data_IF_306374855073
#
_entry.id   IF_306374855073
#
_cell.length_a   1.000
_cell.length_b   1.000
_cell.length_c   1.000
_cell.angle_alpha   90.00
_cell.angle_beta   90.00
_cell.angle_gamma   90.00
#
_symmetry.space_group_name_H-M   'P 1'
#
loop_
_entity.id
_entity.type
_entity.pdbx_description
1 polymer ?
#
# COMPACT_ATOMS: atom_id res chain seq x y z
N UNK A 1 1.92 -10.06 -19.73
CA UNK A 1 0.91 -10.32 -18.33
C UNK A 1 -0.65 -10.32 -18.30
N UNK A 2 -0.87 -11.18 -17.87
CA UNK A 2 -2.50 -11.87 -17.67
C UNK A 2 -2.94 -10.41 -16.54
N UNK A 3 -4.00 -9.60 -17.42
CA UNK A 3 -4.73 -8.48 -16.25
C UNK A 3 -5.72 -9.45 -16.21
N UNK A 4 -5.26 -9.73 -14.71
CA UNK A 4 -6.13 -10.60 -13.33
C UNK A 4 -7.17 -9.44 -13.22
N UNK A 5 -8.57 -9.77 -13.64
CA UNK A 5 -9.75 -8.95 -13.46
C UNK A 5 -9.50 -8.56 -11.50
N UNK A 6 -9.71 -7.39 -10.88
CA UNK A 6 -9.72 -7.52 -9.98
C UNK A 6 -10.77 -8.36 -8.92
N UNK A 7 -10.94 -8.55 -8.11
CA UNK A 7 -11.76 -9.62 -7.66
C UNK A 7 -12.94 -8.78 -6.80
N UNK A 8 -14.14 -9.59 -6.65
CA UNK A 8 -15.25 -9.38 -6.43
C UNK A 8 -15.24 -8.53 -5.02
N UNK A 9 -14.04 -9.03 -4.40
CA UNK A 9 -13.88 -8.17 -2.58
C UNK A 9 -13.12 -6.90 -3.14
N UNK A 10 -11.90 -6.80 -3.79
CA UNK A 10 -11.53 -5.53 -4.49
C UNK A 10 -11.81 -4.66 -4.77
N UNK A 11 -13.56 -4.95 -5.70
CA UNK A 11 -14.02 -4.08 -6.22
C UNK A 11 -14.94 -3.21 -5.32
N UNK A 12 -15.64 -4.23 -3.90
CA UNK A 12 -16.38 -3.83 -2.83
C UNK A 12 -16.01 -2.81 -2.08
N UNK A 13 -14.07 -3.27 -1.81
CA UNK A 13 -12.78 -2.12 -1.06
C UNK A 13 -13.06 -0.65 -1.99
N UNK A 14 -12.79 -1.35 -3.47
CA UNK A 14 -12.62 0.29 -3.55
C UNK A 14 -13.85 1.12 -3.85
N UNK A 15 -14.94 0.16 -3.57
CA UNK A 15 -16.30 1.02 -3.26
C UNK A 15 -16.41 1.93 -2.08
N UNK A 16 -16.11 1.24 -1.00
CA UNK A 16 -15.88 1.75 0.21
C UNK A 16 -15.37 2.64 0.22
N UNK A 17 -13.78 2.45 0.10
CA UNK A 17 -12.88 3.51 -0.11
C UNK A 17 -13.48 4.68 -1.06
N UNK A 18 -14.04 4.78 -1.74
CA UNK A 18 -14.53 6.07 -2.75
C UNK A 18 -15.41 6.62 -1.71
N UNK A 19 -16.94 5.90 -1.14
CA UNK A 19 -18.01 6.95 -0.60
C UNK A 19 -16.89 7.63 0.62
N UNK A 20 -15.38 6.73 1.24
CA UNK A 20 -15.02 7.54 2.21
C UNK A 20 -14.49 8.66 1.99
N UNK A 21 -13.50 8.83 0.89
CA UNK A 21 -12.94 9.51 0.72
C UNK A 21 -14.09 11.34 0.06
N UNK A 22 -15.24 10.55 -0.52
CA UNK A 22 -16.55 11.21 -0.83
C UNK A 22 -16.53 12.37 0.61
N UNK A 23 -16.79 11.54 1.42
CA UNK A 23 -17.29 12.63 2.90
C UNK A 23 -15.84 13.59 3.38
N UNK A 24 -14.55 13.79 2.92
CA UNK A 24 -13.68 14.11 3.11
C UNK A 24 -14.05 15.59 2.63
N UNK A 25 -13.53 16.71 3.36
CA UNK A 25 -13.45 18.33 2.77
C UNK A 25 -12.35 18.00 1.84
N UNK A 26 -12.87 19.21 0.96
CA UNK A 26 -11.83 19.45 -0.57
C UNK A 26 -10.15 18.72 -0.63
N UNK A 27 -9.86 19.75 0.42
CA UNK A 27 -8.56 20.10 0.44
C UNK A 27 -7.87 18.53 1.22
N UNK A 28 -8.37 17.51 1.63
CA UNK A 28 -8.26 16.34 1.95
C UNK A 28 -8.34 15.11 0.93
N UNK A 29 -9.61 15.80 0.19
CA UNK A 29 -9.66 14.60 -0.80
C UNK A 29 -8.80 14.89 -2.20
N UNK A 30 -8.47 16.56 -2.09
CA UNK A 30 -6.76 16.56 -3.17
C UNK A 30 -5.87 15.78 -2.66
N UNK A 31 -5.71 15.55 -1.42
CA UNK A 31 -4.19 15.34 -1.01
C UNK A 31 -4.47 13.87 -1.02
N UNK A 32 -5.76 12.97 -0.75
CA UNK A 32 -6.00 11.55 -1.05
C UNK A 32 -5.31 10.96 -2.57
N UNK A 33 -5.36 12.11 -3.81
CA UNK A 33 -5.59 12.06 -4.91
C UNK A 33 -4.26 11.76 -5.03
N UNK A 34 -3.97 12.93 -4.88
CA UNK A 34 -2.08 13.06 -4.88
C UNK A 34 -1.54 11.92 -4.81
N UNK A 35 -1.73 11.46 -3.50
CA UNK A 35 -0.90 10.49 -2.77
C UNK A 35 -1.28 9.45 -3.85
N UNK A 36 -2.53 9.14 -3.95
CA UNK A 36 -2.91 7.42 -4.63
C UNK A 36 -2.19 7.69 -6.13
N UNK A 37 -1.89 8.93 -6.87
CA UNK A 37 -1.52 8.88 -8.01
C UNK A 37 0.14 8.96 -8.04
N UNK A 38 0.68 8.91 -7.50
CA UNK A 38 1.90 9.26 -6.72
C UNK A 38 2.01 7.64 -6.59
N UNK A 39 1.61 6.90 -5.38
CA UNK A 39 2.13 5.26 -5.28
C UNK A 39 1.71 4.73 -6.79
N UNK A 40 0.35 4.78 -7.08
CA UNK A 40 -0.10 3.82 -8.47
C UNK A 40 1.23 4.18 -9.64
N UNK A 41 2.07 5.51 -9.81
CA UNK A 41 2.98 5.28 -10.75
C UNK A 41 4.20 4.95 -9.97
N UNK A 42 4.75 4.97 -8.75
CA UNK A 42 5.99 4.60 -8.12
C UNK A 42 6.40 3.10 -7.62
N UNK A 43 4.77 2.96 -7.35
CA UNK A 43 5.25 1.33 -6.45
C UNK A 43 4.90 0.40 -7.34
N UNK A 44 5.45 -0.89 -7.69
CA UNK A 44 5.22 -1.87 -8.45
C UNK A 44 3.60 -2.08 -8.47
N UNK A 45 2.88 -2.97 -9.56
CA UNK A 45 1.70 -3.29 -9.62
C UNK A 45 2.01 -4.60 -8.25
N UNK A 46 0.84 -4.65 -7.12
CA UNK A 46 1.38 -5.63 -6.34
C UNK A 46 -0.26 -5.58 -5.15
N UNK A 47 -0.01 -6.89 -4.60
CA UNK A 47 -1.10 -6.93 -3.49
C UNK A 47 -0.23 -5.53 -2.70
N UNK A 48 -1.37 -5.06 -1.81
CA UNK A 48 -1.03 -3.93 -1.03
C UNK A 48 -1.69 -2.74 -1.18
N UNK A 49 -1.61 -1.79 -1.70
CA UNK A 49 -2.05 -0.66 -2.82
C UNK A 49 -3.19 -0.46 -2.16
N UNK A 50 -4.58 -1.34 -2.43
CA UNK A 50 -5.79 -0.72 -1.81
C UNK A 50 -5.25 -1.02 0.06
N UNK A 51 -4.95 -1.70 0.46
CA UNK A 51 -4.49 -1.62 2.16
C UNK A 51 -3.84 -0.10 2.39
N UNK A 52 -2.98 0.00 1.61
CA UNK A 52 -1.94 1.82 1.85
C UNK A 52 -3.15 2.75 1.99
N UNK A 53 -4.29 2.75 0.64
CA UNK A 53 -5.06 3.78 0.61
C UNK A 53 -6.47 4.00 1.37
N UNK A 54 -6.44 2.42 1.86
CA UNK A 54 -7.37 2.35 3.32
C UNK A 54 -6.59 2.78 4.76
N UNK A 55 -5.39 2.53 4.43
CA UNK A 55 -4.44 3.11 5.26
C UNK A 55 -4.90 4.60 5.77
N UNK A 56 -4.38 5.37 4.51
CA UNK A 56 -4.27 7.12 4.12
C UNK A 56 -5.55 7.68 4.41
N UNK A 57 -6.43 6.92 4.17
CA UNK A 57 -8.38 7.67 4.46
C UNK A 57 -8.09 7.00 5.56
N UNK A 58 -8.04 6.22 6.51
CA UNK A 58 -8.22 6.24 7.82
C UNK A 58 -7.45 7.34 8.70
N UNK A 59 -6.19 8.17 7.76
CA UNK A 59 -5.46 8.68 8.80
C UNK A 59 -6.37 9.92 8.25
N UNK A 60 -6.79 10.56 7.00
CA UNK A 60 -7.33 11.74 7.35
C UNK A 60 -8.27 12.00 7.63
N UNK A 61 -9.38 10.74 8.49
CA UNK A 61 -10.49 11.10 8.77
C UNK A 61 -10.26 11.15 10.26
N UNK A 62 -9.12 10.27 10.67
CA UNK A 62 -8.86 10.34 12.18
C UNK A 62 -8.56 12.66 12.13
N UNK A 63 -7.58 12.52 11.53
CA UNK A 63 -7.21 14.46 11.33
C UNK A 63 -8.36 15.17 11.53
N UNK A 64 -8.87 14.90 10.80
CA UNK A 64 -10.01 15.52 10.73
C UNK A 64 -11.01 15.42 11.95
N UNK A 65 -11.56 14.47 12.36
CA UNK A 65 -11.97 14.70 14.03
C UNK A 65 -11.44 15.04 14.90
N UNK A 66 -10.00 15.27 15.05
CA UNK A 66 -9.32 16.14 15.86
C UNK A 66 -9.02 16.96 15.55
N UNK A 67 -9.36 18.16 14.28
CA UNK A 67 -9.24 19.29 13.69
C UNK A 67 -7.46 19.76 13.53
N UNK A 68 -6.86 18.35 13.11
CA UNK A 68 -5.25 18.61 12.55
C UNK A 68 -5.31 19.19 11.50
N UNK A 69 -4.05 19.99 11.06
CA UNK A 69 -3.38 20.05 9.75
C UNK A 69 -3.61 19.21 8.83
N UNK A 70 -3.57 19.37 7.63
CA UNK A 70 -3.17 18.06 6.76
C UNK A 70 -1.50 17.81 6.72
N UNK A 71 -1.05 18.74 7.07
CA UNK A 71 0.77 18.76 7.04
C UNK A 71 1.01 18.04 8.07
N UNK A 72 0.05 18.40 9.21
CA UNK A 72 0.58 16.95 10.53
C UNK A 72 0.07 15.08 10.29
N UNK A 73 -0.96 15.42 9.09
CA UNK A 73 -0.84 14.02 8.48
C UNK A 73 0.45 13.58 8.06
N UNK A 74 0.56 14.24 6.77
CA UNK A 74 1.66 14.21 5.66
C UNK A 74 2.89 14.22 5.77
N UNK A 75 3.55 15.12 7.07
CA UNK A 75 4.39 15.99 7.23
C UNK A 75 4.96 17.07 5.77
N UNK A 76 6.05 17.45 6.38
CA UNK A 76 6.51 18.53 5.74
C UNK A 76 6.81 17.96 4.12
N UNK A 77 7.13 16.38 4.17
CA UNK A 77 7.53 16.01 2.66
C UNK A 77 6.54 14.55 2.11
N UNK A 78 5.36 15.19 1.38
CA UNK A 78 4.23 14.44 1.09
C UNK A 78 4.75 12.82 0.56
N UNK A 79 6.05 13.16 -0.43
CA UNK A 79 6.76 12.39 -1.31
C UNK A 79 7.38 11.47 -0.40
N UNK A 80 7.99 11.59 0.90
CA UNK A 80 8.91 10.54 2.02
C UNK A 80 7.53 9.62 2.58
N UNK A 81 6.24 10.56 3.33
CA UNK A 81 5.37 9.89 3.78
C UNK A 81 4.14 8.58 2.48
N UNK A 82 4.53 9.62 1.65
CA UNK A 82 3.96 8.29 0.73
C UNK A 82 4.72 6.93 0.47
N UNK A 83 6.27 7.37 0.40
CA UNK A 83 7.33 6.00 0.70
C UNK A 83 7.33 5.09 1.47
N UNK A 84 6.47 5.92 2.64
CA UNK A 84 6.73 4.98 3.90
C UNK A 84 5.61 4.13 4.17
N UNK A 85 4.13 5.08 3.42
CA UNK A 85 2.93 4.17 3.17
C UNK A 85 3.26 2.92 2.12
N UNK A 86 3.78 3.06 1.29
CA UNK A 86 4.19 1.85 0.05
C UNK A 86 5.11 0.89 1.05
N UNK A 87 6.06 1.43 1.72
CA UNK A 87 6.88 0.39 2.55
C UNK A 87 6.14 -0.68 3.64
N UNK A 88 5.70 0.50 4.39
CA UNK A 88 4.71 -0.77 5.13
C UNK A 88 3.29 -1.37 4.94
N UNK A 89 2.97 -1.49 3.39
CA UNK A 89 1.76 -1.88 2.82
C UNK A 89 1.80 -2.96 1.79
N UNK A 90 3.17 -1.96 0.77
CA UNK A 90 3.24 -2.48 -0.52
C UNK A 90 4.19 -3.74 0.04
N UNK A 91 3.77 -5.12 0.08
CA UNK A 91 4.43 -6.16 -0.36
C UNK A 91 5.06 -6.21 -1.76
N UNK A 92 6.58 -6.67 -2.17
CA UNK A 92 6.51 -6.83 -3.01
C UNK A 92 5.92 -8.61 -3.38
N UNK A 93 5.03 -8.90 -4.01
CA UNK A 93 4.43 -10.43 -3.62
C UNK A 93 5.84 -11.67 -4.15
N UNK A 94 6.43 -11.16 -5.66
CA UNK A 94 7.34 -11.33 -6.02
C UNK A 94 8.75 -11.56 -4.81
N UNK A 95 9.55 -10.68 -3.97
CA UNK A 95 10.37 -10.60 -2.90
C UNK A 95 10.11 -11.64 -1.97
N UNK A 96 8.72 -11.95 -1.39
CA UNK A 96 8.20 -12.90 -0.50
C UNK A 96 8.36 -14.54 -1.17
N UNK A 97 7.70 -14.26 -2.25
CA UNK A 97 8.09 -15.66 -2.97
C UNK A 97 9.19 -15.73 -3.13
N UNK A 98 10.37 -14.92 -3.93
CA UNK A 98 11.85 -15.35 -4.20
C UNK A 98 12.36 -15.57 -2.64
N UNK A 99 12.54 -14.98 -1.68
CA UNK A 99 12.80 -15.33 -0.30
C UNK A 99 12.27 -16.38 -0.04
N UNK A 100 11.49 -17.05 -0.34
CA UNK A 100 10.77 -18.43 0.10
C UNK A 100 11.77 -19.50 -0.66
N UNK A 101 11.55 -19.25 -2.09
CA UNK A 101 12.52 -19.81 -2.97
C UNK A 101 14.44 -19.90 -2.65
N UNK A 102 14.66 -18.85 -2.21
CA UNK A 102 15.89 -18.80 -1.91
C UNK A 102 16.10 -20.02 -0.81
N UNK A 103 15.22 -19.79 0.60
CA UNK A 103 15.53 -20.38 1.50
C UNK A 103 15.43 -21.72 1.32
N UNK A 104 14.43 -22.08 0.36
CA UNK A 104 14.28 -23.72 0.43
C UNK A 104 15.61 -24.08 -0.41
N UNK A 105 16.06 -23.34 -1.90
CA UNK A 105 17.05 -23.49 -2.57
C UNK A 105 17.92 -23.77 -1.80
N UNK A 106 18.82 -23.59 -0.67
CA UNK A 106 20.32 -23.03 0.29
C UNK A 106 19.53 -24.66 1.08
N UNK A 107 18.30 -24.92 1.96
CA UNK A 107 18.34 -26.06 2.32
C UNK A 107 18.29 -27.53 1.44
N UNK A 108 18.16 -27.33 0.69
CA UNK A 108 18.16 -28.10 -0.32
C UNK A 108 19.88 -28.61 -1.18
N UNK A 109 20.75 -27.58 -1.27
CA UNK A 109 22.26 -27.66 -1.33
C UNK A 109 22.97 -28.24 0.15
N UNK A 110 22.35 -27.92 0.81
CA UNK A 110 22.91 -27.92 2.66
C UNK A 110 22.79 -29.65 3.24
N UNK A 111 21.55 -30.15 2.72
CA UNK A 111 21.25 -31.55 2.07
C UNK A 111 22.44 -31.88 1.44
N UNK A 112 22.46 -32.04 0.63
CA UNK A 112 22.87 -32.48 -1.00
C UNK A 112 24.74 -32.59 -0.14
N UNK A 113 24.80 -31.58 0.45
CA UNK A 113 26.37 -31.40 0.80
C UNK A 113 26.69 -32.16 2.00
N UNK A 114 25.46 -32.71 3.03
CA UNK A 114 25.73 -33.36 4.24
C UNK A 114 25.61 -32.90 5.24
N UNK A 115 25.66 -31.55 5.06
CA UNK A 115 25.55 -30.30 6.51
C UNK A 115 24.91 -30.46 6.95
N UNK A 116 23.62 -31.70 7.19
CA UNK A 116 22.54 -31.49 7.97
C UNK A 116 22.47 -32.86 7.80
#
# INVERSE_FOLDING_TARGET
MPDIPATRGDRRRRHALRLRVEQLPMAARDAFTAIERYLVLTCPAGDGLLDALDDLVSRLETAQSRGDALSDVVGADPAAFADALAREHVTEPRRAAEQHRLVTAVAEAEREQGLL
#
